data_IF_552355696827
#
_entry.id   IF_552355696827
#
_cell.length_a   1.000
_cell.length_b   1.000
_cell.length_c   1.000
_cell.angle_alpha   90.00
_cell.angle_beta   90.00
_cell.angle_gamma   90.00
#
_symmetry.space_group_name_H-M   'P 1'
#
loop_
_entity.id
_entity.type
_entity.pdbx_description
1 polymer ?
#
# COMPACT_ATOMS: atom_id res chain seq x y z
N UNK A 1 26.36 1.14 -12.15
CA UNK A 1 25.41 2.65 -11.79
C UNK A 1 24.18 2.41 -11.11
N UNK A 2 24.24 2.44 -9.55
CA UNK A 2 23.21 2.12 -8.53
C UNK A 2 22.09 3.05 -8.72
N UNK A 3 21.30 2.79 -9.64
CA UNK A 3 19.58 3.11 -9.80
C UNK A 3 19.24 3.77 -8.62
N UNK A 4 19.77 3.64 -7.63
CA UNK A 4 19.41 4.42 -6.22
C UNK A 4 20.30 4.71 -5.59
N UNK A 5 20.30 5.53 -4.59
CA UNK A 5 20.73 5.87 -3.35
C UNK A 5 21.02 4.90 -2.11
N UNK A 6 21.84 4.27 -1.93
CA UNK A 6 21.89 3.48 -0.66
C UNK A 6 20.92 3.51 0.24
N UNK A 7 21.18 4.86 0.94
CA UNK A 7 20.07 5.27 2.08
C UNK A 7 18.97 5.03 1.73
N UNK A 8 18.43 5.34 -0.26
CA UNK A 8 16.45 4.92 -0.48
C UNK A 8 16.30 3.41 -0.33
N UNK A 9 17.59 2.73 -0.77
CA UNK A 9 17.55 1.19 -0.76
C UNK A 9 16.78 0.83 0.60
N UNK A 10 17.49 0.99 1.46
CA UNK A 10 17.49 0.65 2.53
C UNK A 10 15.96 1.19 3.29
N UNK A 11 15.97 2.21 3.13
CA UNK A 11 13.94 2.93 3.56
C UNK A 11 13.14 1.89 2.79
N UNK A 12 13.48 1.96 1.67
CA UNK A 12 12.29 0.89 1.21
C UNK A 12 12.31 -0.74 1.52
N UNK A 13 13.57 -1.17 1.65
CA UNK A 13 13.89 -2.16 2.33
C UNK A 13 13.12 -2.53 4.15
N UNK A 14 13.21 -1.48 4.54
CA UNK A 14 12.68 -1.43 5.84
C UNK A 14 11.10 -1.24 6.00
N UNK A 15 10.53 -0.49 4.45
CA UNK A 15 9.07 -0.31 4.59
C UNK A 15 8.54 -1.88 4.45
N UNK A 16 9.17 -2.42 3.03
CA UNK A 16 8.93 -3.75 2.87
C UNK A 16 8.83 -4.50 4.43
N UNK A 17 9.43 -4.76 5.11
CA UNK A 17 9.25 -5.49 6.21
C UNK A 17 8.57 -4.91 7.07
N UNK A 18 8.10 -3.61 7.27
CA UNK A 18 7.06 -3.18 7.90
C UNK A 18 5.62 -4.03 7.61
N UNK A 19 5.54 -3.44 6.29
CA UNK A 19 4.52 -4.39 5.14
C UNK A 19 4.21 -5.81 5.39
N UNK A 20 5.07 -6.61 5.90
CA UNK A 20 5.11 -7.84 5.92
C UNK A 20 5.65 -8.49 4.38
N UNK A 21 5.72 -7.74 3.81
CA UNK A 21 6.04 -8.05 1.87
C UNK A 21 7.45 -7.75 1.85
N UNK A 22 8.33 -8.78 1.95
CA UNK A 22 9.85 -8.40 1.56
C UNK A 22 10.03 -9.17 0.06
N UNK A 23 9.73 -8.78 -0.82
CA UNK A 23 9.64 -9.14 -1.76
C UNK A 23 10.06 -7.57 -2.80
N UNK A 24 11.03 -8.58 -3.85
CA UNK A 24 11.92 -7.18 -4.71
C UNK A 24 11.10 -6.41 -5.52
N UNK A 25 9.33 -7.04 -5.84
CA UNK A 25 8.66 -6.36 -6.88
C UNK A 25 8.25 -5.13 -5.44
N UNK A 26 8.06 -5.19 -4.40
CA UNK A 26 7.62 -4.40 -3.72
C UNK A 26 8.76 -3.21 -3.23
N UNK A 27 9.97 -3.41 -3.15
CA UNK A 27 10.97 -2.33 -3.10
C UNK A 27 10.98 -2.00 -4.52
N UNK A 28 11.10 -2.68 -5.63
CA UNK A 28 11.09 -1.92 -6.65
C UNK A 28 10.40 -1.05 -7.15
N UNK A 29 8.96 -1.09 -6.63
CA UNK A 29 7.49 -0.40 -6.73
C UNK A 29 7.94 0.90 -5.81
N UNK A 30 7.87 0.71 -4.58
CA UNK A 30 8.52 1.93 -3.61
C UNK A 30 9.55 2.91 -4.26
N UNK A 31 10.76 2.27 -5.11
CA UNK A 31 11.80 3.18 -4.81
C UNK A 31 11.12 3.82 -6.55
N UNK A 32 10.26 3.44 -7.28
CA UNK A 32 10.21 3.62 -8.84
C UNK A 32 8.90 5.25 -8.47
N UNK A 33 8.23 4.80 -7.58
CA UNK A 33 6.97 5.84 -6.93
C UNK A 33 7.27 6.76 -6.03
N UNK A 34 8.91 6.76 -5.89
CA UNK A 34 9.11 7.65 -4.32
C UNK A 34 8.17 7.46 -3.21
N UNK A 35 8.00 6.26 -2.95
CA UNK A 35 6.88 5.86 -1.69
C UNK A 35 7.82 5.65 -0.35
N UNK A 36 9.54 5.49 -1.00
CA UNK A 36 10.40 5.68 0.17
C UNK A 36 10.51 6.49 1.39
N UNK A 37 9.53 6.50 2.65
CA UNK A 37 9.46 7.39 2.94
C UNK A 37 8.39 8.13 3.77
N UNK A 38 7.10 7.62 2.77
CA UNK A 38 5.34 7.75 3.20
C UNK A 38 5.15 6.16 4.03
N UNK A 39 4.70 7.08 5.37
CA UNK A 39 3.96 6.24 6.35
C UNK A 39 3.29 5.02 5.85
N UNK A 40 4.14 3.92 6.10
CA UNK A 40 3.56 2.87 5.46
C UNK A 40 2.38 2.29 6.68
N UNK A 41 1.33 2.98 6.66
CA UNK A 41 0.05 3.19 6.98
C UNK A 41 0.00 3.10 5.38
N UNK A 42 -1.04 2.35 5.12
CA UNK A 42 -2.28 2.52 4.00
C UNK A 42 -2.92 3.72 4.23
N UNK A 43 -3.12 4.67 3.29
CA UNK A 43 -4.40 5.32 3.30
C UNK A 43 -5.32 4.29 3.77
N UNK A 44 -5.79 4.19 5.06
CA UNK A 44 -7.04 3.79 4.96
C UNK A 44 -7.92 4.40 3.98
N UNK A 45 -8.18 4.09 2.83
CA UNK A 45 -9.40 4.20 2.45
C UNK A 45 -10.08 3.38 3.59
N UNK A 46 -10.54 4.68 4.34
CA UNK A 46 -12.11 4.60 4.90
C UNK A 46 -12.69 4.50 3.74
N UNK A 47 -13.24 3.43 4.28
CA UNK A 47 -14.45 2.84 3.36
C UNK A 47 -15.38 3.43 2.96
N UNK A 48 -15.27 4.06 2.15
CA UNK A 48 -15.93 4.84 1.00
C UNK A 48 -16.56 3.99 0.20
N UNK A 49 -17.42 3.59 1.22
CA UNK A 49 -18.76 2.44 0.73
C UNK A 49 -19.42 3.06 -0.27
N UNK A 50 -18.81 3.61 -1.24
CA UNK A 50 -19.64 3.86 -2.58
C UNK A 50 -20.97 3.72 -2.23
N UNK A 51 -22.11 4.74 -2.10
CA UNK A 51 -23.92 4.19 -1.94
C UNK A 51 -23.94 3.15 -3.25
N UNK A 52 -23.79 2.43 -3.78
CA UNK A 52 -24.15 1.71 -4.95
C UNK A 52 -25.37 1.45 -4.81
N UNK A 53 -26.78 1.40 -5.54
CA UNK A 53 -27.70 1.39 -5.87
C UNK A 53 -28.38 -0.38 -5.76
N UNK A 54 -27.04 -0.93 -5.51
CA UNK A 54 -27.62 -2.39 -5.26
C UNK A 54 -27.59 -2.83 -3.91
N UNK A 55 -26.66 -2.26 -2.63
CA UNK A 55 -26.98 -2.61 -1.10
C UNK A 55 -28.25 -2.66 -0.63
N UNK A 56 -29.26 -3.88 -1.17
CA UNK A 56 -29.62 -4.30 -0.60
C UNK A 56 -29.70 -4.91 0.72
N UNK A 57 -30.68 -3.80 1.80
CA UNK A 57 -30.79 -3.84 3.21
C UNK A 57 -31.33 -4.79 3.91
N UNK A 58 -31.17 -5.44 5.19
CA UNK A 58 -31.80 -6.69 5.99
C UNK A 58 -32.62 -7.21 6.01
N UNK A 59 -33.99 -6.50 4.78
CA UNK A 59 -35.57 -6.50 4.87
C UNK A 59 -35.55 -7.88 3.58
N UNK A 60 -34.33 -8.47 3.18
CA UNK A 60 -34.58 -9.39 2.15
C UNK A 60 -34.54 -10.48 1.99
N UNK A 61 -34.31 -11.22 3.24
CA UNK A 61 -34.81 -12.55 4.06
C UNK A 61 -36.25 -12.29 4.46
N UNK A 62 -37.13 -12.42 3.90
CA UNK A 62 -38.74 -13.52 4.17
C UNK A 62 -38.69 -14.55 3.68
#
# INVERSE_FOLDING_TARGET
MRKYGDARLETACQQALLLERPHRQVIVNLLANRREGESALPPEAEDDIAEHENVRGAGYYH
#
